data_IF_532228422210
#
_entry.id   IF_532228422210
#
_cell.length_a   1.000
_cell.length_b   1.000
_cell.length_c   1.000
_cell.angle_alpha   90.00
_cell.angle_beta   90.00
_cell.angle_gamma   90.00
#
_symmetry.space_group_name_H-M   'P 1'
#
loop_
_entity.id
_entity.type
_entity.pdbx_description
1 polymer ?
#
# COMPACT_ATOMS: atom_id res chain seq x y z
N UNK A 1 7.91 7.63 4.88
CA UNK A 1 6.81 7.20 5.28
C UNK A 1 6.34 7.30 3.58
N UNK A 2 5.28 6.52 3.12
CA UNK A 2 4.43 6.64 2.06
C UNK A 2 3.50 6.54 2.41
N UNK A 3 1.86 7.13 1.90
CA UNK A 3 0.64 6.61 2.46
C UNK A 3 -0.17 6.70 1.23
N UNK A 4 -1.36 6.24 0.80
CA UNK A 4 -2.50 6.50 -0.09
C UNK A 4 -3.68 6.37 0.54
N UNK A 5 -4.49 7.56 0.36
CA UNK A 5 -5.84 7.37 0.75
C UNK A 5 -6.73 7.84 -0.76
N UNK A 6 -7.04 6.47 -1.21
CA UNK A 6 -7.65 6.60 -2.28
C UNK A 6 -7.41 6.93 -3.70
N UNK A 7 -7.33 7.81 -4.23
CA UNK A 7 -6.40 8.17 -5.44
C UNK A 7 -5.41 9.60 -4.84
N UNK A 8 -5.30 10.00 -3.28
CA UNK A 8 -4.51 10.83 -3.06
C UNK A 8 -2.98 10.22 -2.59
N UNK A 9 -1.97 10.66 -3.04
CA UNK A 9 -0.90 9.77 -2.53
C UNK A 9 -0.38 11.07 -1.28
N UNK A 10 0.70 10.26 -0.36
CA UNK A 10 1.42 11.25 0.57
C UNK A 10 2.66 10.56 1.01
N UNK A 11 3.35 11.41 0.50
CA UNK A 11 5.03 11.26 0.21
C UNK A 11 5.54 11.84 1.58
N UNK A 12 6.72 11.13 1.84
CA UNK A 12 7.56 11.75 3.49
C UNK A 12 7.95 12.87 3.36
N UNK A 13 8.66 13.03 2.24
CA UNK A 13 9.39 14.21 2.16
C UNK A 13 8.92 15.29 1.69
N UNK A 14 7.77 15.41 1.29
CA UNK A 14 6.65 16.39 1.18
C UNK A 14 5.67 16.70 1.54
N UNK A 15 4.94 15.92 2.40
CA UNK A 15 3.39 15.74 2.81
C UNK A 15 3.24 15.03 4.40
N UNK A 16 4.15 13.95 5.10
CA UNK A 16 3.41 13.01 5.82
C UNK A 16 4.72 13.39 6.84
N UNK A 17 4.27 14.48 7.86
CA UNK A 17 5.00 14.71 9.02
C UNK A 17 4.49 12.91 10.13
N UNK A 18 3.33 13.09 10.61
CA UNK A 18 3.27 11.99 11.42
C UNK A 18 1.76 11.82 11.16
N UNK A 19 1.85 10.49 11.85
CA UNK A 19 0.00 9.90 11.79
C UNK A 19 -0.30 9.37 13.30
N UNK A 20 -1.06 10.02 13.93
CA UNK A 20 -1.87 9.64 14.90
C UNK A 20 -3.19 8.56 15.14
N UNK A 21 -3.06 7.78 15.57
CA UNK A 21 -4.35 6.96 15.56
C UNK A 21 -5.20 6.48 16.78
N UNK A 22 -6.61 6.70 17.01
CA UNK A 22 -7.00 6.43 18.32
C UNK A 22 -8.33 5.48 18.10
N UNK A 23 -8.40 3.95 18.65
CA UNK A 23 -8.96 3.15 18.57
C UNK A 23 -9.52 3.55 20.42
N UNK A 24 -10.73 2.80 20.30
CA UNK A 24 -11.80 3.11 21.38
C UNK A 24 -12.72 1.96 21.29
N UNK A 25 -13.15 1.73 22.62
CA UNK A 25 -14.18 0.70 22.93
C UNK A 25 -15.59 1.48 24.08
N UNK A 26 -16.46 1.42 23.69
CA UNK A 26 -17.62 1.81 25.27
C UNK A 26 -17.91 0.75 25.88
N UNK A 27 -17.91 1.00 27.30
CA UNK A 27 -18.23 0.42 28.44
C UNK A 27 -19.19 0.84 28.86
N UNK A 28 -20.64 0.42 29.41
CA UNK A 28 -21.29 0.60 30.54
C UNK A 28 -21.13 0.37 31.86
N UNK A 29 -21.34 1.36 32.60
CA UNK A 29 -20.79 1.41 33.90
C UNK A 29 -21.93 1.05 35.27
N UNK A 30 -21.82 -0.49 35.24
CA UNK A 30 -23.27 -0.68 36.41
C UNK A 30 -23.31 -0.21 37.30
N UNK A 31 -22.87 0.77 38.51
CA UNK A 31 -23.26 1.13 40.03
C UNK A 31 -23.50 -0.15 40.61
N UNK A 32 -23.30 -1.02 41.58
CA UNK A 32 -23.25 -1.71 42.90
C UNK A 32 -23.64 -1.14 43.85
N UNK A 33 -24.39 -1.87 44.92
CA UNK A 33 -24.72 -1.31 46.46
C UNK A 33 -23.48 -2.03 47.21
N UNK A 34 -22.78 -1.44 47.35
CA UNK A 34 -21.46 -1.67 48.28
C UNK A 34 -20.57 -2.78 47.08
N UNK A 35 -19.59 -2.07 46.86
CA UNK A 35 -18.06 -2.24 45.77
C UNK A 35 -17.77 -1.48 44.91
N UNK A 36 -17.00 -2.40 43.47
CA UNK A 36 -16.53 -1.43 42.50
C UNK A 36 -17.88 -1.63 41.67
N UNK A 37 -17.97 -0.60 41.02
CA UNK A 37 -18.65 -1.00 39.65
C UNK A 37 -18.43 -2.07 38.64
N UNK A 38 -19.40 -2.76 38.11
CA UNK A 38 -19.16 -3.84 36.95
C UNK A 38 -19.36 -3.32 35.42
N UNK A 39 -18.14 -3.40 34.94
CA UNK A 39 -18.06 -2.72 33.08
C UNK A 39 -19.04 -3.86 32.15
N UNK A 40 -19.67 -3.16 31.31
CA UNK A 40 -20.06 -4.24 31.01
C UNK A 40 -19.36 -3.40 28.95
N UNK A 41 -19.26 -4.51 28.36
CA UNK A 41 -18.87 -3.82 26.85
C UNK A 41 -20.30 -3.65 25.87
N UNK A 42 -20.03 -2.51 25.67
CA UNK A 42 -21.59 -1.18 24.53
C UNK A 42 -20.87 -2.26 23.43
N UNK A 43 -19.84 -1.59 22.86
CA UNK A 43 -19.43 -1.60 21.06
C UNK A 43 -18.02 -1.18 21.35
N UNK A 44 -17.25 -1.67 19.66
CA UNK A 44 -16.25 -0.93 19.74
C UNK A 44 -16.40 0.90 18.74
N UNK A 45 -15.53 1.37 19.28
CA UNK A 45 -15.90 2.94 18.37
C UNK A 45 -15.22 2.84 17.18
N UNK A 46 -15.59 4.06 16.52
CA UNK A 46 -15.15 4.28 15.41
C UNK A 46 -13.45 4.31 15.28
N UNK A 47 -12.89 4.09 13.86
CA UNK A 47 -11.59 4.34 14.45
C UNK A 47 -11.10 5.87 13.75
N UNK A 48 -10.61 6.55 14.66
CA UNK A 48 -9.83 8.20 13.82
C UNK A 48 -8.45 7.63 13.71
N UNK A 49 -8.64 8.55 12.67
CA UNK A 49 -7.24 8.91 12.22
C UNK A 49 -6.79 10.21 12.29
N UNK A 50 -5.44 10.61 12.72
CA UNK A 50 -5.21 12.14 12.28
C UNK A 50 -3.84 11.86 12.00
N UNK A 51 -3.67 12.50 10.37
CA UNK A 51 -2.38 13.16 9.75
C UNK A 51 -2.15 14.17 9.57
N UNK A 52 -0.85 14.40 9.92
CA UNK A 52 -0.18 16.00 9.65
C UNK A 52 1.05 15.98 8.50
N UNK A 53 0.03 16.80 8.00
CA UNK A 53 1.32 17.38 6.26
C UNK A 53 1.88 18.65 5.79
N UNK A 54 3.05 18.52 5.70
CA UNK A 54 3.88 20.04 5.22
C UNK A 54 3.86 19.96 4.03
N UNK A 55 3.69 21.14 3.23
CA UNK A 55 3.63 21.58 2.01
C UNK A 55 4.60 22.21 2.00
N UNK A 56 5.34 22.21 1.00
CA UNK A 56 6.72 23.20 0.87
C UNK A 56 6.58 23.73 -0.69
N UNK A 57 6.42 24.94 -1.59
CA UNK A 57 6.60 24.96 -2.80
C UNK A 57 7.99 24.56 -3.67
N UNK A 58 9.00 23.85 -2.33
CA UNK A 58 10.15 23.50 -3.47
C UNK A 58 10.05 21.97 -3.93
N UNK A 59 8.75 21.49 -3.58
CA UNK A 59 8.65 19.76 -3.84
C UNK A 59 7.21 19.72 -4.51
N UNK A 60 6.06 20.52 -3.87
CA UNK A 60 4.77 20.59 -4.45
C UNK A 60 3.95 22.25 -4.61
N UNK A 61 3.35 22.39 -5.41
CA UNK A 61 2.37 23.24 -5.19
C UNK A 61 1.31 23.42 -3.76
N UNK A 62 1.59 23.79 -2.83
CA UNK A 62 0.49 24.30 -1.60
C UNK A 62 -0.90 24.07 -1.71
N UNK A 63 -1.09 25.04 -2.43
CA UNK A 63 -2.42 25.68 -3.01
C UNK A 63 -3.05 24.61 -3.97
N UNK A 64 -2.54 24.18 -4.64
CA UNK A 64 -3.40 22.98 -5.83
C UNK A 64 -3.64 21.58 -4.54
N UNK A 65 -2.10 21.16 -4.06
CA UNK A 65 -2.85 20.21 -2.61
C UNK A 65 -4.07 20.42 -1.90
N UNK A 66 -3.87 21.62 -1.18
CA UNK A 66 -5.21 21.74 -0.24
C UNK A 66 -6.44 21.78 -1.45
N UNK A 67 -6.52 22.45 -2.10
CA UNK A 67 -7.72 22.63 -3.02
C UNK A 67 -7.87 20.53 -3.56
N UNK A 68 -7.35 19.77 -3.91
CA UNK A 68 -7.48 18.69 -3.66
C UNK A 68 -7.85 17.94 -2.57
N UNK A 69 -6.74 17.82 -1.28
CA UNK A 69 -7.82 17.60 -0.08
C UNK A 69 -9.02 18.05 0.62
N UNK A 70 -9.27 19.57 -0.17
CA UNK A 70 -10.73 19.75 0.21
C UNK A 70 -11.80 18.98 -1.38
N UNK A 71 -10.95 19.02 -2.54
CA UNK A 71 -12.14 18.21 -3.36
C UNK A 71 -12.51 16.85 -3.06
N UNK A 72 -11.30 16.08 -2.23
CA UNK A 72 -12.14 14.85 -1.82
C UNK A 72 -12.78 14.90 -0.20
N UNK A 73 -12.44 16.20 0.74
CA UNK A 73 -13.87 16.01 1.77
C UNK A 73 -14.96 16.48 1.31
N UNK A 74 -14.93 17.09 -0.03
CA UNK A 74 -16.07 17.65 -0.17
C UNK A 74 -17.31 16.30 -1.33
N UNK A 75 -16.36 15.54 -1.22
CA UNK A 75 -16.98 14.09 -2.43
C UNK A 75 -17.51 13.56 -1.16
N UNK A 76 -17.25 13.55 -0.13
CA UNK A 76 -17.60 12.61 1.17
C UNK A 76 -17.59 11.24 0.75
N UNK A 77 -16.69 10.77 0.12
CA UNK A 77 -16.38 9.56 -0.46
C UNK A 77 -15.78 8.76 0.72
N UNK A 78 -15.66 7.30 0.95
CA UNK A 78 -15.19 6.42 1.73
C UNK A 78 -14.21 6.19 1.00
N UNK A 79 -12.84 6.58 1.24
CA UNK A 79 -11.58 6.02 0.65
C UNK A 79 -10.58 5.32 1.59
N UNK A 80 -9.87 4.28 0.50
CA UNK A 80 -9.02 3.68 1.26
C UNK A 80 -7.69 3.73 1.70
N UNK A 81 -7.57 3.69 2.76
CA UNK A 81 -6.33 3.90 3.63
C UNK A 81 -5.03 2.68 3.45
N UNK A 82 -3.90 3.09 2.61
CA UNK A 82 -3.17 2.10 2.54
C UNK A 82 -1.81 2.95 2.99
N UNK A 83 -0.97 2.16 3.69
CA UNK A 83 0.45 2.48 3.83
C UNK A 83 1.52 1.84 3.41
N UNK A 84 2.27 2.93 2.81
CA UNK A 84 3.81 2.45 1.75
C UNK A 84 4.47 0.68 1.95
N UNK A 85 4.06 0.08 3.09
CA UNK A 85 4.46 -1.19 3.37
C UNK A 85 2.99 -2.26 2.31
N UNK A 86 2.44 -1.40 1.54
CA UNK A 86 0.96 -2.61 1.31
C UNK A 86 -0.11 -2.69 2.55
N UNK A 87 0.01 -2.16 3.84
CA UNK A 87 -0.82 -2.27 4.69
C UNK A 87 -2.28 -1.06 4.41
N UNK A 88 -3.39 -2.16 4.84
CA UNK A 88 -5.01 -1.78 4.28
C UNK A 88 -5.66 -1.26 5.44
N UNK A 89 -5.09 -0.14 5.80
CA UNK A 89 -6.46 0.53 7.57
C UNK A 89 -7.35 -0.02 7.18
N UNK A 90 -7.89 0.09 6.25
CA UNK A 90 -9.68 0.46 6.64
C UNK A 90 -9.99 1.52 5.82
N UNK A 91 -11.60 2.21 5.48
CA UNK A 91 -11.75 2.85 4.45
C UNK A 91 -12.41 3.90 5.76
N UNK A 92 -11.98 5.10 5.24
CA UNK A 92 -12.29 6.39 6.08
C UNK A 92 -12.63 7.16 5.28
N UNK A 93 -13.86 8.36 6.08
CA UNK A 93 -13.77 9.50 5.80
C UNK A 93 -13.10 10.85 5.72
N UNK A 94 -12.90 11.62 4.92
CA UNK A 94 -12.45 13.27 5.81
C UNK A 94 -13.31 13.57 6.43
N UNK A 95 -13.05 14.14 7.57
CA UNK A 95 -14.33 14.52 8.60
C UNK A 95 -13.78 16.24 8.33
N UNK A 96 -12.56 16.36 8.86
CA UNK A 96 -11.83 17.57 9.11
C UNK A 96 -10.68 17.84 8.28
N UNK A 97 -10.06 19.12 7.56
CA UNK A 97 -8.94 19.63 7.30
C UNK A 97 -8.98 21.36 7.48
N UNK A 98 -7.93 20.78 8.51
CA UNK A 98 -7.47 22.30 9.00
C UNK A 98 -5.90 22.53 8.16
N UNK A 99 -5.75 23.89 7.91
CA UNK A 99 -4.62 24.50 7.06
C UNK A 99 -3.96 25.70 7.60
N UNK A 100 -2.91 25.64 7.76
CA UNK A 100 -2.32 27.15 7.80
C UNK A 100 -1.12 27.39 7.31
N UNK A 101 -1.38 28.53 6.70
CA UNK A 101 -0.02 28.65 5.74
C UNK A 101 0.75 29.59 6.73
N UNK A 102 2.10 28.87 6.50
CA UNK A 102 3.15 29.67 7.02
C UNK A 102 3.51 31.09 6.28
N UNK A 103 4.27 30.39 5.19
CA UNK A 103 4.52 31.69 4.23
C UNK A 103 4.13 31.81 2.76
N UNK A 104 3.76 32.65 2.69
CA UNK A 104 3.21 33.78 1.60
C UNK A 104 4.06 34.51 0.74
N UNK A 105 5.01 34.39 -0.95
CA UNK A 105 5.61 35.29 -1.31
C UNK A 105 4.48 36.72 -1.86
N UNK A 106 5.20 37.35 -2.40
CA UNK A 106 4.68 39.10 -2.47
C UNK A 106 3.40 39.47 -3.58
N UNK A 107 2.88 37.88 -3.94
CA UNK A 107 1.53 38.19 -4.92
C UNK A 107 0.67 37.61 -4.38
N UNK A 108 1.26 36.72 -2.49
CA UNK A 108 0.04 36.10 -2.14
C UNK A 108 -0.37 34.60 -2.06
N UNK A 109 0.64 33.78 -3.27
CA UNK A 109 0.87 32.55 -3.21
C UNK A 109 1.35 31.79 -2.47
N UNK A 110 0.91 30.62 -2.12
CA UNK A 110 1.16 29.95 -0.53
C UNK A 110 2.81 29.45 -0.74
N UNK A 111 4.18 29.48 -0.39
CA UNK A 111 5.15 28.59 -0.54
C UNK A 111 5.23 27.76 0.49
N UNK A 112 4.89 27.97 1.95
CA UNK A 112 4.57 26.83 3.04
C UNK A 112 3.35 26.76 3.32
N UNK A 113 2.96 25.66 3.91
CA UNK A 113 1.77 25.52 4.52
C UNK A 113 2.08 23.87 5.48
N UNK A 114 1.14 24.17 6.41
CA UNK A 114 0.80 23.14 7.15
C UNK A 114 -0.54 22.22 7.39
N UNK A 115 -1.04 20.75 7.42
CA UNK A 115 -1.99 20.64 6.99
C UNK A 115 -2.48 19.56 8.20
N UNK A 116 -3.85 19.54 8.93
CA UNK A 116 -4.03 18.20 9.50
C UNK A 116 -5.18 17.67 9.19
N UNK A 117 -5.04 16.64 8.76
CA UNK A 117 -6.31 15.88 8.04
C UNK A 117 -6.68 15.14 8.96
N UNK A 118 -7.85 15.09 9.56
CA UNK A 118 -8.95 14.10 10.57
C UNK A 118 -10.07 12.98 9.43
N UNK A 119 -9.33 12.06 9.84
CA UNK A 119 -10.05 10.64 9.39
C UNK A 119 -11.10 9.99 10.02
N UNK A 120 -12.00 9.81 9.72
CA UNK A 120 -12.92 8.39 10.38
C UNK A 120 -13.33 7.43 9.67
N UNK A 121 -13.18 6.52 10.55
CA UNK A 121 -13.72 4.84 9.94
C UNK A 121 -14.87 4.93 9.64
N UNK A 122 -14.80 4.02 8.25
CA UNK A 122 -16.38 4.41 7.47
C UNK A 122 -16.82 2.79 7.52
N UNK A 123 -17.77 2.25 8.34
CA UNK A 123 -18.23 0.50 8.37
C UNK A 123 -19.41 0.31 7.41
N UNK A 124 -20.02 1.38 7.02
CA UNK A 124 -20.88 1.22 6.24
C UNK A 124 -20.62 1.02 3.94
N UNK A 125 -21.72 0.15 4.22
CA UNK A 125 -21.52 -0.49 2.39
C UNK A 125 -21.41 1.26 1.60
N UNK A 126 -20.26 0.82 0.50
CA UNK A 126 -20.18 2.22 -0.54
C UNK A 126 -21.37 2.26 -0.88
N UNK A 127 -21.91 3.32 -1.22
CA UNK A 127 -22.93 3.98 -1.88
C UNK A 127 -22.31 3.88 -3.53
N UNK A 128 -23.33 2.33 -4.02
CA UNK A 128 -22.76 2.54 -5.66
C UNK A 128 -23.20 4.41 -6.03
N UNK A 129 -22.33 4.78 -6.79
CA UNK A 129 -22.80 6.46 -7.43
C UNK A 129 -23.91 5.90 -8.16
N UNK A 130 -24.66 6.38 -7.51
CA UNK A 130 -25.87 6.14 -8.94
C UNK A 130 -25.97 6.86 -10.10
N UNK A 131 -26.25 5.98 -10.94
CA UNK A 131 -26.09 6.87 -12.45
C UNK A 131 -27.48 7.80 -12.34
N UNK A 132 -27.30 8.99 -13.07
CA UNK A 132 -28.35 9.69 -13.10
C UNK A 132 -29.37 9.14 -14.27
N UNK A 133 -30.39 9.11 -13.42
CA UNK A 133 -31.80 8.22 -13.82
C UNK A 133 -32.36 8.85 -15.09
N UNK A 134 -31.71 8.81 -16.19
CA UNK A 134 -32.53 8.36 -17.38
C UNK A 134 -33.41 7.66 -17.78
N UNK A 135 -34.09 7.78 -16.67
CA UNK A 135 -35.84 6.99 -16.61
C UNK A 135 -36.81 8.00 -16.64
N UNK A 136 -36.70 8.34 -18.47
CA UNK A 136 -38.38 8.73 -18.37
C UNK A 136 -38.46 9.29 -20.22
N UNK A 137 -37.32 8.79 -21.14
CA UNK A 137 -37.24 9.26 -22.48
C UNK A 137 -37.37 8.50 -23.58
N UNK A 138 -37.94 7.34 -23.23
CA UNK A 138 -37.71 6.35 -24.65
C UNK A 138 -38.85 5.22 -24.56
N UNK A 139 -40.33 6.06 -23.76
CA UNK A 139 -41.65 4.98 -24.44
C UNK A 139 -42.74 5.80 -25.33
N UNK A 140 -42.19 6.63 -26.06
CA UNK A 140 -43.10 7.20 -27.12
C UNK A 140 -42.64 7.31 -27.90
N UNK A 141 -42.87 6.47 -28.99
CA UNK A 141 -42.34 7.16 -30.50
C UNK A 141 -41.34 6.06 -31.26
N UNK A 142 -41.52 4.68 -31.57
CA UNK A 142 -40.81 4.14 -31.87
C UNK A 142 -41.84 2.52 -32.66
N UNK A 143 -42.42 2.61 -33.99
CA UNK A 143 -43.00 0.76 -34.10
C UNK A 143 -42.40 -0.05 -34.10
N UNK A 144 -42.63 -1.02 -34.09
CA UNK A 144 -41.89 -2.36 -34.28
C UNK A 144 -41.67 -2.68 -35.82
N UNK A 145 -40.44 -2.49 -35.38
CA UNK A 145 -39.93 -3.64 -36.64
C UNK A 145 -38.79 -4.52 -35.66
N UNK A 146 -39.13 -5.37 -36.32
CA UNK A 146 -38.54 -6.87 -35.49
C UNK A 146 -36.93 -7.17 -36.38
N UNK A 147 -36.30 -6.74 -35.98
CA UNK A 147 -34.84 -7.38 -35.95
C UNK A 147 -34.45 -8.10 -34.86
N UNK A 148 -34.36 -9.34 -35.52
CA UNK A 148 -33.27 -10.18 -34.60
C UNK A 148 -32.42 -9.98 -34.18
N UNK A 149 -31.78 -8.97 -33.34
CA UNK A 149 -30.38 -8.54 -32.74
C UNK A 149 -29.75 -9.61 -31.81
N UNK A 150 -29.04 -10.04 -32.16
CA UNK A 150 -27.98 -11.00 -31.37
C UNK A 150 -28.09 -10.96 -30.02
N UNK A 151 -28.24 -11.82 -29.27
CA UNK A 151 -27.02 -12.53 -28.17
C UNK A 151 -26.40 -11.60 -27.23
N UNK A 152 -27.11 -11.68 -26.33
CA UNK A 152 -26.43 -10.86 -24.79
C UNK A 152 -25.42 -11.15 -24.66
N UNK A 153 -24.56 -10.09 -24.73
CA UNK A 153 -23.45 -9.83 -23.71
C UNK A 153 -23.89 -9.03 -22.83
N UNK A 154 -23.43 -9.13 -21.45
CA UNK A 154 -22.16 -9.78 -20.79
C UNK A 154 -22.44 -9.83 -19.37
N UNK A 155 -22.97 -10.72 -19.19
CA UNK A 155 -22.51 -11.92 -17.57
C UNK A 155 -21.01 -12.54 -17.55
N UNK A 156 -20.83 -12.28 -18.55
CA UNK A 156 -19.06 -12.59 -18.57
C UNK A 156 -18.12 -11.59 -18.11
N UNK A 157 -18.37 -10.58 -18.59
CA UNK A 157 -17.38 -9.20 -18.11
C UNK A 157 -17.31 -8.84 -16.56
N UNK A 158 -18.49 -9.01 -15.77
CA UNK A 158 -19.09 -8.72 -14.13
C UNK A 158 -18.42 -9.94 -13.59
N UNK A 159 -18.77 -11.23 -13.82
CA UNK A 159 -17.70 -11.99 -13.46
C UNK A 159 -16.37 -12.04 -13.57
N UNK A 160 -15.59 -11.76 -14.66
CA UNK A 160 -14.47 -11.68 -15.16
C UNK A 160 -13.84 -10.56 -13.99
N UNK A 161 -13.99 -9.36 -13.49
CA UNK A 161 -14.08 -8.23 -12.78
C UNK A 161 -13.78 -8.64 -11.68
N UNK A 162 -14.80 -9.52 -10.67
CA UNK A 162 -14.98 -9.71 -9.48
C UNK A 162 -13.67 -11.00 -9.81
N UNK A 163 -14.10 -11.92 -10.26
CA UNK A 163 -12.70 -12.99 -10.21
C UNK A 163 -11.30 -11.70 -10.18
N UNK A 164 -10.85 -10.93 -10.90
CA UNK A 164 -9.84 -10.28 -10.79
C UNK A 164 -9.75 -9.27 -10.22
N UNK A 165 -10.80 -8.73 -9.22
CA UNK A 165 -10.58 -8.09 -8.24
C UNK A 165 -10.24 -9.09 -6.93
N UNK A 166 -10.51 -10.25 -6.72
CA UNK A 166 -9.85 -11.57 -5.64
C UNK A 166 -8.97 -11.57 -5.57
N UNK A 167 -8.64 -11.93 -7.22
CA UNK A 167 -7.00 -12.20 -7.60
C UNK A 167 -5.90 -10.89 -7.65
N UNK A 168 -6.21 -9.63 -7.50
CA UNK A 168 -5.33 -8.83 -7.26
C UNK A 168 -5.21 -8.70 -6.06
N UNK A 169 -6.32 -8.76 -5.26
CA UNK A 169 -5.68 -8.56 -3.69
C UNK A 169 -4.52 -9.74 -3.18
N UNK A 170 -5.07 -10.52 -3.86
CA UNK A 170 -4.15 -12.29 -3.80
C UNK A 170 -3.03 -12.13 -3.90
N UNK A 171 -2.61 -11.10 -5.40
CA UNK A 171 -1.44 -11.12 -6.00
C UNK A 171 -0.69 -10.02 -5.11
N UNK A 172 -1.33 -9.15 -5.02
CA UNK A 172 -0.69 -7.83 -4.06
C UNK A 172 -0.15 -8.56 -2.59
N UNK A 173 -0.83 -9.17 -2.01
CA UNK A 173 -0.67 -9.52 -0.30
C UNK A 173 0.25 -11.05 -0.59
N UNK A 174 0.75 -11.79 -1.28
CA UNK A 174 2.16 -12.49 -2.21
C UNK A 174 3.04 -11.69 -2.30
N UNK A 175 3.03 -10.63 -2.73
CA UNK A 175 4.13 -9.97 -3.14
C UNK A 175 4.57 -9.19 -1.84
N UNK A 176 3.89 -8.72 -1.13
CA UNK A 176 4.11 -7.96 0.02
C UNK A 176 4.46 -9.24 0.92
N UNK A 177 4.32 -10.02 1.28
CA UNK A 177 4.83 -11.46 1.79
C UNK A 177 6.29 -11.54 1.61
N UNK A 178 6.42 -11.90 -0.05
CA UNK A 178 7.32 -12.16 -0.47
C UNK A 178 8.46 -10.80 -0.60
N UNK A 179 8.44 -9.53 -0.33
CA UNK A 179 8.90 -8.45 0.04
C UNK A 179 9.64 -8.48 1.52
N UNK A 180 8.51 -8.35 2.21
CA UNK A 180 8.90 -8.20 3.88
C UNK A 180 10.14 -10.03 4.05
N UNK A 181 9.79 -10.94 3.40
CA UNK A 181 10.41 -12.21 3.43
C UNK A 181 12.28 -11.89 3.49
N UNK A 182 12.19 -11.08 2.04
CA UNK A 182 13.52 -10.69 1.14
C UNK A 182 13.99 -9.69 1.99
N UNK A 183 13.25 -8.58 2.76
CA UNK A 183 14.12 -7.73 3.38
C UNK A 183 14.66 -8.40 4.96
N UNK A 184 14.35 -9.35 5.26
CA UNK A 184 14.48 -10.01 6.60
C UNK A 184 15.93 -10.84 6.13
N UNK A 185 15.94 -11.49 4.98
CA UNK A 185 17.16 -12.17 5.01
C UNK A 185 18.55 -10.68 4.70
N UNK A 186 18.00 -9.51 3.65
CA UNK A 186 19.13 -8.51 3.70
C UNK A 186 19.26 -8.07 5.01
N UNK A 187 18.65 -7.52 6.14
CA UNK A 187 19.04 -7.51 7.35
C UNK A 187 19.80 -8.44 7.98
N UNK A 188 19.38 -9.73 7.72
CA UNK A 188 20.59 -11.06 8.06
C UNK A 188 22.19 -11.01 8.02
N UNK A 189 22.10 -10.17 6.23
CA UNK A 189 23.53 -10.44 5.55
C UNK A 189 23.99 -9.33 6.26
N UNK A 190 23.23 -8.12 6.15
CA UNK A 190 24.39 -7.00 6.98
C UNK A 190 24.63 -6.74 8.48
N UNK A 191 23.58 -7.66 9.20
CA UNK A 191 24.42 -8.76 10.52
C UNK A 191 25.07 -9.19 10.58
N UNK A 192 25.83 -10.26 9.58
CA UNK A 192 26.89 -10.73 9.24
C UNK A 192 27.68 -10.21 8.62
N UNK A 193 27.64 -9.37 7.88
CA UNK A 193 28.86 -8.12 7.15
C UNK A 193 29.42 -7.30 8.67
N UNK A 194 28.54 -6.58 9.77
CA UNK A 194 28.62 -6.53 11.27
C UNK A 194 30.01 -7.39 12.04
N UNK A 195 29.45 -8.38 12.20
CA UNK A 195 29.55 -9.06 12.96
C UNK A 195 31.71 -9.44 12.53
N UNK A 196 31.34 -9.75 11.03
CA UNK A 196 32.60 -10.08 10.36
C UNK A 196 34.44 -9.37 10.54
N UNK A 197 33.62 -8.22 11.08
CA UNK A 197 34.87 -7.47 11.32
C UNK A 197 35.23 -8.07 13.41
N UNK A 198 34.16 -8.65 13.75
CA UNK A 198 34.57 -8.63 15.03
C UNK A 198 34.77 -10.28 15.43
N UNK A 199 34.29 -11.14 14.49
CA UNK A 199 34.16 -12.73 14.49
C UNK A 199 34.30 -13.55 13.72
N UNK A 200 35.04 -13.55 12.41
CA UNK A 200 34.70 -14.52 11.50
C UNK A 200 34.47 -15.52 11.26
N UNK A 201 34.97 -16.74 12.07
CA UNK A 201 34.31 -17.76 12.56
C UNK A 201 32.78 -18.46 12.88
N UNK A 202 32.17 -17.32 14.01
CA UNK A 202 30.72 -17.12 14.04
C UNK A 202 30.02 -17.00 12.48
N UNK A 203 30.30 -16.18 11.71
CA UNK A 203 30.25 -16.03 10.66
C UNK A 203 30.05 -17.22 9.46
N UNK A 204 31.03 -17.62 9.49
CA UNK A 204 31.13 -18.96 8.77
C UNK A 204 29.90 -19.82 9.07
N UNK A 205 29.87 -19.95 10.38
CA UNK A 205 28.83 -20.97 11.23
C UNK A 205 27.30 -20.75 10.76
N UNK A 206 27.26 -19.23 10.46
CA UNK A 206 25.83 -19.04 10.42
C UNK A 206 25.44 -18.62 8.57
N UNK A 207 26.03 -18.67 7.75
CA UNK A 207 26.03 -18.54 6.25
C UNK A 207 25.37 -19.73 5.46
N UNK A 208 25.39 -20.70 5.94
CA UNK A 208 24.33 -21.85 5.43
C UNK A 208 22.91 -21.61 5.53
N UNK A 209 22.95 -20.97 7.36
CA UNK A 209 21.25 -20.63 7.63
C UNK A 209 21.05 -19.77 6.95
N UNK A 210 21.69 -18.30 5.84
CA UNK A 210 21.26 -17.47 5.38
C UNK A 210 21.25 -17.96 4.12
N UNK A 211 21.89 -18.56 3.84
CA UNK A 211 21.62 -18.93 2.57
C UNK A 211 20.64 -19.91 2.44
N UNK A 212 20.12 -20.59 3.25
CA UNK A 212 18.63 -21.26 3.21
C UNK A 212 17.44 -20.52 3.12
N UNK A 213 17.39 -19.73 4.19
CA UNK A 213 17.08 -18.43 3.73
C UNK A 213 16.74 -18.12 2.55
N UNK A 214 17.80 -17.06 2.51
CA UNK A 214 17.85 -16.34 0.61
C UNK A 214 17.24 -17.83 -0.26
N UNK A 215 17.90 -18.92 -0.03
CA UNK A 215 16.98 -20.02 -1.18
C UNK A 215 15.61 -19.72 -1.01
N UNK A 216 14.69 -19.79 0.36
CA UNK A 216 13.81 -20.68 0.73
C UNK A 216 12.64 -19.17 0.07
N UNK A 217 12.71 -17.86 -0.19
CA UNK A 217 12.58 -16.50 -0.23
C UNK A 217 12.34 -17.06 -2.04
N UNK A 218 12.94 -16.98 -3.08
CA UNK A 218 13.02 -17.26 -4.30
C UNK A 218 11.81 -17.92 -4.91
N UNK A 219 11.49 -18.91 -4.77
CA UNK A 219 9.80 -19.24 -5.03
C UNK A 219 8.78 -18.18 -4.83
N UNK A 220 8.55 -17.98 -3.76
CA UNK A 220 7.74 -17.01 -3.25
C UNK A 220 7.77 -15.63 -4.14
N UNK A 221 9.03 -15.01 -4.24
CA UNK A 221 9.33 -14.26 -5.51
C UNK A 221 8.56 -14.70 -6.87
N UNK A 222 9.02 -15.68 -7.26
CA UNK A 222 8.67 -16.44 -8.62
C UNK A 222 7.21 -16.15 -8.82
N UNK A 223 6.65 -17.02 -7.47
CA UNK A 223 4.80 -16.66 -7.73
C UNK A 223 4.28 -15.31 -7.39
N UNK A 224 4.76 -14.40 -6.69
CA UNK A 224 4.27 -13.13 -6.69
C UNK A 224 4.97 -12.47 -7.77
N UNK A 225 5.74 -12.63 -8.81
CA UNK A 225 6.20 -12.11 -10.15
C UNK A 225 5.08 -12.32 -11.15
N UNK A 226 4.53 -13.57 -11.46
CA UNK A 226 3.99 -14.42 -12.26
C UNK A 226 2.64 -13.80 -11.80
N UNK A 227 2.02 -13.60 -10.33
CA UNK A 227 0.67 -13.19 -10.15
C UNK A 227 0.23 -11.89 -10.45
N UNK A 228 1.63 -10.94 -10.29
CA UNK A 228 1.24 -9.73 -10.78
C UNK A 228 1.52 -9.32 -12.35
N UNK A 229 1.99 -10.10 -12.93
CA UNK A 229 2.15 -10.17 -14.67
C UNK A 229 1.11 -10.28 -15.07
N UNK A 230 -0.16 -10.63 -14.51
CA UNK A 230 -1.65 -11.24 -15.01
C UNK A 230 -2.10 -9.97 -15.26
N UNK A 231 -1.45 -8.58 -14.26
CA UNK A 231 -2.77 -7.63 -14.29
C UNK A 231 -2.36 -6.60 -14.81
N UNK A 232 -0.82 -6.80 -15.36
CA UNK A 232 -0.11 -6.47 -16.28
C UNK A 232 -0.61 -5.63 -17.37
N UNK A 233 -1.68 -6.63 -17.83
CA UNK A 233 -2.89 -6.93 -19.52
C UNK A 233 -3.74 -5.60 -18.88
N UNK A 234 -4.52 -5.26 -17.62
CA UNK A 234 -5.52 -4.28 -17.79
C UNK A 234 -4.91 -2.95 -17.59
N UNK A 235 -5.82 -2.09 -18.92
CA UNK A 235 -5.15 -0.63 -18.34
C UNK A 235 -4.89 -0.03 -17.02
N UNK A 236 -5.91 -0.30 -15.96
CA UNK A 236 -6.01 0.72 -15.08
C UNK A 236 -4.40 0.13 -14.17
N UNK A 237 -4.28 -0.80 -14.30
CA UNK A 237 -3.07 -1.57 -13.37
C UNK A 237 -1.65 -1.45 -14.09
N UNK A 238 -1.60 -1.66 -15.31
CA UNK A 238 -0.77 -2.29 -16.18
C UNK A 238 0.67 -1.12 -16.13
N UNK A 239 0.67 -0.32 -15.46
CA UNK A 239 1.74 0.90 -15.03
C UNK A 239 2.64 0.46 -13.95
N UNK A 240 1.77 0.11 -12.56
CA UNK A 240 2.45 -0.30 -11.41
C UNK A 240 2.38 -1.77 -11.29
N UNK A 241 1.50 -2.73 -12.09
CA UNK A 241 1.82 -4.42 -12.41
C UNK A 241 3.34 -4.52 -12.95
N UNK A 242 3.15 -3.54 -14.18
CA UNK A 242 4.34 -3.98 -14.31
C UNK A 242 5.98 -3.34 -14.01
N UNK A 243 5.86 -2.42 -13.25
CA UNK A 243 7.06 -1.79 -11.96
C UNK A 243 7.44 -2.62 -11.48
N UNK A 244 6.01 -3.47 -10.64
CA UNK A 244 6.50 -4.11 -9.08
C UNK A 244 6.94 -5.48 -9.94
N UNK A 245 6.44 -6.32 -11.18
CA UNK A 245 6.95 -7.62 -11.18
C UNK A 245 8.22 -7.40 -11.89
N UNK A 246 8.85 -6.20 -12.51
CA UNK A 246 9.84 -6.06 -13.10
C UNK A 246 10.84 -5.92 -11.93
N UNK A 247 10.84 -5.19 -10.63
CA UNK A 247 11.07 -5.10 -9.43
C UNK A 247 11.48 -6.79 -8.62
N UNK A 248 10.19 -7.11 -8.24
CA UNK A 248 10.61 -8.59 -7.99
C UNK A 248 11.21 -9.68 -8.82
N UNK A 249 11.47 -9.49 -9.60
CA UNK A 249 12.28 -10.44 -10.92
C UNK A 249 13.18 -9.66 -10.32
N UNK A 250 14.21 -8.42 -10.59
CA UNK A 250 15.18 -7.98 -9.84
C UNK A 250 15.58 -8.12 -8.61
N UNK A 251 14.49 -8.39 -7.59
CA UNK A 251 15.44 -8.84 -6.00
C UNK A 251 15.57 -9.99 -6.09
N UNK A 252 14.97 -11.19 -6.99
CA UNK A 252 15.08 -12.44 -7.08
C UNK A 252 16.26 -12.55 -7.39
N UNK A 253 16.69 -12.18 -8.62
CA UNK A 253 18.05 -12.37 -9.41
C UNK A 253 18.93 -12.25 -8.42
N UNK A 254 19.03 -10.76 -8.01
CA UNK A 254 19.96 -10.20 -6.68
C UNK A 254 20.52 -11.11 -5.32
N UNK A 255 19.10 -11.62 -4.92
CA UNK A 255 19.16 -12.49 -3.77
C UNK A 255 19.72 -13.95 -4.21
N UNK A 256 19.40 -14.49 -5.41
CA UNK A 256 20.15 -15.53 -5.80
C UNK A 256 21.31 -15.58 -6.16
N UNK A 257 21.78 -14.36 -6.78
CA UNK A 257 23.43 -14.05 -6.66
C UNK A 257 23.74 -13.45 -5.52
N UNK A 258 23.59 -13.40 -4.42
CA UNK A 258 23.70 -13.44 -3.07
C UNK A 258 24.29 -14.74 -2.75
N UNK A 259 23.03 -15.75 -2.72
CA UNK A 259 23.34 -17.18 -2.35
C UNK A 259 24.49 -17.99 -3.04
N UNK A 260 24.85 -17.28 -4.46
CA UNK A 260 25.53 -17.60 -5.26
C UNK A 260 27.28 -17.74 -4.77
N UNK A 261 27.07 -16.19 -4.44
CA UNK A 261 28.25 -15.43 -4.18
C UNK A 261 28.59 -16.12 -2.40
N UNK A 262 27.93 -16.08 -1.47
CA UNK A 262 27.94 -16.91 -0.53
C UNK A 262 28.31 -18.17 -0.25
N UNK A 263 27.93 -18.98 -1.06
CA UNK A 263 28.80 -20.16 -1.51
C UNK A 263 30.01 -20.66 -1.55
N UNK A 264 30.32 -21.46 -0.95
CA UNK A 264 31.96 -21.58 -0.83
C UNK A 264 32.80 -20.37 -0.11
N UNK A 265 32.34 -19.91 0.66
CA UNK A 265 32.65 -18.61 1.46
C UNK A 265 33.74 -19.53 2.61
N UNK A 266 34.84 -19.21 2.82
CA UNK A 266 35.68 -19.75 3.48
C UNK A 266 36.28 -18.58 4.48
N UNK A 267 37.43 -18.91 5.29
CA UNK A 267 38.16 -18.01 6.29
C UNK A 267 38.97 -17.47 5.40
N UNK A 268 39.56 -17.54 3.86
CA UNK A 268 40.30 -16.88 3.43
C UNK A 268 39.68 -15.79 2.32
N UNK A 269 38.78 -16.26 2.15
CA UNK A 269 37.73 -15.32 0.99
C UNK A 269 36.67 -14.62 1.34
N UNK A 270 36.35 -14.94 2.78
CA UNK A 270 34.82 -13.88 3.94
C UNK A 270 35.06 -13.30 3.59
N UNK A 271 36.11 -11.98 4.20
CA UNK A 271 35.68 -10.96 3.87
C UNK A 271 35.64 -10.09 2.52
N UNK A 272 36.24 -10.59 1.60
CA UNK A 272 35.95 -10.16 0.01
C UNK A 272 34.43 -10.44 -0.74
N UNK A 273 34.20 -11.70 -0.14
CA UNK A 273 32.36 -12.80 -0.55
C UNK A 273 31.39 -11.58 0.22
N UNK A 274 31.77 -10.80 1.87
CA UNK A 274 30.64 -10.21 2.39
C UNK A 274 30.87 -8.72 2.00
N UNK A 275 31.81 -7.85 1.51
CA UNK A 275 31.92 -6.80 1.03
C UNK A 275 31.14 -7.12 -0.39
N UNK A 276 31.41 -8.26 -1.22
CA UNK A 276 30.69 -8.07 -2.43
C UNK A 276 28.88 -8.49 -2.18
N UNK A 277 29.09 -8.65 -1.09
CA UNK A 277 27.65 -9.26 -0.98
C UNK A 277 27.08 -7.84 -0.07
N UNK A 278 27.75 -7.25 0.46
CA UNK A 278 27.27 -5.47 0.92
C UNK A 278 26.83 -4.67 -0.22
N UNK A 279 27.44 -4.60 -1.56
CA UNK A 279 26.98 -3.81 -2.51
C UNK A 279 25.28 -4.80 -3.04
N UNK A 280 25.42 -5.92 -3.02
CA UNK A 280 24.38 -6.74 -3.55
C UNK A 280 23.14 -6.22 -2.98
N UNK A 281 23.04 -6.41 -1.58
CA UNK A 281 21.87 -5.65 -0.12
C UNK A 281 22.09 -4.30 -0.58
N UNK A 282 22.44 -3.89 -0.91
CA UNK A 282 22.38 -2.46 -0.24
C UNK A 282 21.72 -2.16 -1.90
N UNK A 283 21.79 -2.61 -3.07
CA UNK A 283 20.94 -2.54 -4.11
C UNK A 283 19.71 -3.04 -4.11
N UNK A 284 20.06 -4.75 -3.25
CA UNK A 284 18.26 -4.61 -3.21
C UNK A 284 17.75 -4.14 -2.21
N UNK A 285 17.53 -3.02 -1.49
CA UNK A 285 17.50 -2.28 -0.60
C UNK A 285 16.74 -1.32 -1.09
N UNK A 286 17.80 -0.55 -1.79
CA UNK A 286 16.98 0.31 -3.22
C UNK A 286 15.60 -0.36 -4.01
N UNK A 287 15.96 -1.51 -4.68
CA UNK A 287 14.89 -1.87 -5.06
C UNK A 287 14.04 -2.02 -4.83
N UNK A 288 14.10 -2.83 -3.30
CA UNK A 288 12.86 -3.03 -2.52
C UNK A 288 12.14 -1.49 -1.86
N UNK A 289 13.04 -0.25 -1.74
CA UNK A 289 12.30 1.00 -1.35
C UNK A 289 11.29 1.52 -2.85
N UNK A 290 11.76 1.34 -3.71
CA UNK A 290 11.57 1.52 -5.13
C UNK A 290 10.24 1.01 -5.17
N UNK A 291 9.71 -0.24 -4.78
CA UNK A 291 8.66 -0.96 -5.06
C UNK A 291 7.58 -0.59 -3.79
N UNK A 292 7.57 0.20 -2.99
CA UNK A 292 6.43 0.63 -1.86
C UNK A 292 5.60 1.47 -2.80
N UNK A 293 5.91 2.26 -3.47
CA UNK A 293 5.16 2.94 -4.20
C UNK A 293 3.91 2.02 -5.32
N UNK A 294 4.61 1.28 -5.91
CA UNK A 294 3.40 0.51 -6.89
C UNK A 294 2.59 -0.35 -5.99
N UNK A 295 3.26 -1.03 -5.26
CA UNK A 295 2.79 -2.23 -4.15
C UNK A 295 1.58 -1.63 -3.72
N UNK A 296 1.85 -0.28 -3.11
CA UNK A 296 0.40 0.61 -2.26
C UNK A 296 -0.64 0.66 -3.29
N UNK A 297 -0.26 1.50 -4.09
CA UNK A 297 -1.48 2.02 -5.43
C UNK A 297 -1.79 0.52 -5.81
N UNK A 298 -1.45 -0.90 -6.08
CA UNK A 298 -2.36 -2.03 -6.83
C UNK A 298 -3.01 -2.45 -5.66
N UNK A 299 -2.56 -2.21 -3.61
CA UNK A 299 -3.32 -2.51 -3.16
C UNK A 299 -4.54 -1.74 -2.69
N UNK A 300 -4.53 -0.19 -2.58
CA UNK A 300 -5.36 0.62 -2.84
C UNK A 300 -6.84 0.32 -4.32
N UNK A 301 -5.85 0.07 -5.19
CA UNK A 301 -6.96 -0.19 -6.57
C UNK A 301 -7.84 -2.02 -5.89
N UNK A 302 -6.61 -2.52 -5.49
CA UNK A 302 -7.25 -4.11 -4.97
C UNK A 302 -8.74 -3.57 -3.96
N UNK A 303 -8.58 -3.01 -3.15
CA UNK A 303 -9.12 -2.46 -1.92
C UNK A 303 -10.70 -1.82 -3.01
N UNK A 304 -10.37 -0.92 -3.48
CA UNK A 304 -11.88 0.24 -4.28
C UNK A 304 -12.36 -1.04 -4.73
N UNK A 305 -11.73 -1.95 -5.58
CA UNK A 305 -12.63 -2.62 -6.39
C UNK A 305 -13.25 -4.11 -5.72
N UNK A 306 -12.56 -4.46 -4.78
CA UNK A 306 -13.45 -5.59 -3.97
C UNK A 306 -14.97 -4.97 -3.41
N UNK A 307 -14.96 -3.33 -3.26
CA UNK A 307 -16.33 -2.92 -3.19
C UNK A 307 -17.10 -2.25 -3.93
N UNK A 308 -16.78 -2.31 -5.20
CA UNK A 308 -17.96 -2.47 -6.19
C UNK A 308 -18.46 -4.00 -6.71
N UNK A 309 -17.96 -4.84 -6.07
CA UNK A 309 -18.87 -6.05 -6.57
C UNK A 309 -19.67 -6.22 -4.94
#
# INVERSE_FOLDING_TARGET
MYAVLGEIEFDLITYFDGMEAHFGSDYAEHALIGGKPKLQFVGDKLDEIRIDLVFHATYCDPEAELIRLRGAMQSRAALALVLGNGDYKGRFVITALQATGRHTDRAGSLLAAEAQLSLKEFTGQARKPQAPALQGLTSALLPASRVPLAKSFPQATSTLLKANAGGLGLAVARAKSALATSSGVIRTVQGLRSLAGRDPLAVIGRLPGVMRDAQGVLPGLGLATVSIQQFGQLAATAGDAGRLAKGLARVKSDLSSLSGLLSGADGNNLQGKLSAAGGLTDRTEQELDALTKPLARLAAKAATRSTLS
#
